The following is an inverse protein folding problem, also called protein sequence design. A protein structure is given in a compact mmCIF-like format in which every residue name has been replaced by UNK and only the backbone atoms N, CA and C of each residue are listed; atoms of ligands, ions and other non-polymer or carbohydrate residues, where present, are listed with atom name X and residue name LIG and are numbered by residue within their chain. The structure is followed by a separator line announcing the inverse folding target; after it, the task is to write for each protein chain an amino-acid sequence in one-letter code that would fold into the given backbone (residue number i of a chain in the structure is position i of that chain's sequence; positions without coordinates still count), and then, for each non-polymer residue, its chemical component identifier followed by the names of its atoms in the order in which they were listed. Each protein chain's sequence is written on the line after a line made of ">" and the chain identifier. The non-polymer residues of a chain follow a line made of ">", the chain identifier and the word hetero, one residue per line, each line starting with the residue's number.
data_IF_314308064996
#
_entry.id   IF_314308064996
#
_cell.length_a   1.000
_cell.length_b   1.000
_cell.length_c   1.000
_cell.angle_alpha   90.00
_cell.angle_beta   90.00
_cell.angle_gamma   90.00
#
_symmetry.space_group_name_H-M   'P 1'
#
loop_
_entity.id
_entity.type
_entity.pdbx_description
1 polymer ?
#
# COMPACT_ATOMS: atom_id res chain seq x y z
N UNK A 1 17.46 2.94 -1.06
CA UNK A 1 16.74 2.35 0.64
C UNK A 1 15.67 1.38 0.54
N UNK A 2 15.00 0.97 1.64
CA UNK A 2 14.10 0.18 1.56
C UNK A 2 13.18 0.19 2.72
N UNK A 3 12.51 1.76 2.89
CA UNK A 3 11.55 2.07 3.89
C UNK A 3 10.16 1.58 3.54
N UNK A 4 9.47 0.22 3.99
CA UNK A 4 8.37 -0.29 4.27
C UNK A 4 7.05 0.55 4.36
N UNK A 5 5.83 0.89 3.36
CA UNK A 5 5.33 1.51 4.00
C UNK A 5 3.95 1.01 3.56
N UNK A 6 2.84 0.23 4.59
CA UNK A 6 1.38 0.35 4.68
C UNK A 6 0.68 0.89 4.22
N UNK A 7 0.31 0.87 2.87
CA UNK A 7 -0.56 1.99 2.12
C UNK A 7 -2.18 1.34 2.71
N UNK A 8 -2.48 -0.04 2.66
CA UNK A 8 -3.59 -0.53 3.08
C UNK A 8 -3.63 -1.33 4.33
N UNK A 9 -4.43 -1.45 5.08
CA UNK A 9 -4.04 -2.88 6.04
C UNK A 9 -5.51 -3.62 5.72
N UNK A 10 -5.54 -4.68 5.74
CA UNK A 10 -6.31 -5.69 5.77
C UNK A 10 -7.91 -5.09 6.13
N UNK A 11 -8.90 -4.83 5.65
CA UNK A 11 -10.54 -4.71 5.87
C UNK A 11 -11.59 -5.62 6.28
N UNK A 12 -11.51 -6.24 7.20
CA UNK A 12 -12.32 -7.85 7.20
C UNK A 12 -13.84 -7.79 6.59
N UNK A 13 -14.02 -6.32 7.12
CA UNK A 13 -15.50 -5.95 7.11
C UNK A 13 -15.80 -5.16 5.31
N UNK A 14 -14.74 -5.64 4.64
CA UNK A 14 -14.82 -5.02 3.39
C UNK A 14 -15.08 -5.72 2.05
N UNK A 15 -16.17 -6.24 1.72
CA UNK A 15 -16.85 -7.32 0.75
C UNK A 15 -17.41 -6.09 -0.20
N UNK A 16 -16.84 -5.08 -0.84
CA UNK A 16 -16.53 -4.76 -1.86
C UNK A 16 -16.55 -5.05 -2.98
N UNK A 17 -17.03 -5.17 -4.13
CA UNK A 17 -16.68 -5.22 -5.35
C UNK A 17 -15.59 -4.12 -6.12
N UNK A 18 -16.14 -3.04 -6.07
CA UNK A 18 -15.22 -1.88 -6.84
C UNK A 18 -14.23 -1.51 -6.42
N UNK A 19 -13.32 -2.25 -5.71
CA UNK A 19 -11.91 -1.54 -5.59
C UNK A 19 -11.78 -0.56 -5.63
N UNK A 20 -10.74 -0.07 -5.99
CA UNK A 20 -9.90 1.40 -5.69
C UNK A 20 -9.30 1.72 -7.47
N UNK A 21 -10.37 2.64 -7.55
CA UNK A 21 -10.59 3.58 -8.85
C UNK A 21 -9.47 5.03 -8.88
N UNK A 22 -8.27 5.19 -9.12
CA UNK A 22 -7.35 6.34 -8.97
C UNK A 22 -7.48 6.64 -7.17
N UNK A 23 -7.42 5.69 -6.47
CA UNK A 23 -7.55 6.44 -5.38
C UNK A 23 -5.97 6.14 -4.85
N UNK A 24 -6.04 7.58 -4.01
CA UNK A 24 -4.58 8.76 -4.12
C UNK A 24 -3.89 7.76 -2.44
N UNK A 25 -3.45 6.50 -2.14
CA UNK A 25 -2.35 6.39 -1.49
C UNK A 25 -1.46 6.41 -1.08
N UNK A 26 -0.86 7.38 0.04
CA UNK A 26 -0.32 7.94 0.98
C UNK A 26 0.48 7.58 1.83
N UNK A 27 1.86 8.13 2.00
CA UNK A 27 2.64 7.47 3.32
C UNK A 27 3.70 9.03 3.79
N UNK A 28 4.11 9.12 4.94
CA UNK A 28 5.26 10.23 4.93
C UNK A 28 6.30 9.49 5.68
N UNK A 29 6.19 8.12 5.55
CA UNK A 29 7.54 7.54 6.05
C UNK A 29 8.71 7.45 5.16
N UNK A 30 8.39 7.85 3.82
CA UNK A 30 9.81 8.13 3.26
C UNK A 30 10.34 9.77 3.09
N UNK A 31 10.26 10.42 3.86
CA UNK A 31 10.14 11.98 4.06
C UNK A 31 11.68 12.12 4.18
N UNK A 32 12.51 12.72 3.87
CA UNK A 32 13.87 13.17 3.74
C UNK A 32 14.79 11.91 2.68
N UNK A 33 14.04 11.06 2.12
CA UNK A 33 15.04 10.17 1.34
C UNK A 33 14.89 10.88 -0.11
N UNK A 34 15.64 10.02 -0.54
CA UNK A 34 15.97 10.37 -1.93
C UNK A 34 15.21 9.51 -3.07
N UNK A 35 14.45 10.25 -4.17
CA UNK A 35 13.15 9.70 -4.04
C UNK A 35 13.99 8.39 -5.68
N UNK A 36 15.38 8.48 -5.98
CA UNK A 36 15.51 8.01 -7.07
C UNK A 36 16.14 6.78 -6.70
N UNK A 37 15.77 5.56 -7.26
CA UNK A 37 16.00 3.98 -7.56
C UNK A 37 14.90 3.39 -7.55
N UNK A 38 15.48 2.27 -7.73
CA UNK A 38 13.84 1.14 -7.99
C UNK A 38 13.12 1.51 -7.16
N UNK A 39 11.76 1.41 -7.03
CA UNK A 39 10.13 1.22 -5.85
C UNK A 39 9.37 0.05 -6.43
N UNK A 40 9.10 -0.82 -5.23
CA UNK A 40 8.74 -1.60 -5.38
C UNK A 40 7.00 -1.67 -4.59
N UNK A 41 6.18 -1.79 -5.67
CA UNK A 41 4.67 -2.18 -4.89
C UNK A 41 4.53 -3.23 -5.10
N UNK A 42 3.78 -3.93 -3.32
CA UNK A 42 3.10 -5.22 -3.44
C UNK A 42 2.00 -5.46 -2.96
N UNK A 43 1.47 -6.21 -3.65
CA UNK A 43 -0.20 -6.44 -3.60
C UNK A 43 -0.46 -7.98 -3.05
N UNK A 44 -1.15 -8.14 -1.83
CA UNK A 44 -1.15 -9.41 -1.35
C UNK A 44 -2.84 -9.70 -1.06
N UNK A 45 -3.38 -10.98 -1.62
CA UNK A 45 -4.46 -11.36 -0.91
C UNK A 45 -4.45 -12.10 0.19
N UNK A 46 -5.03 -11.96 1.23
CA UNK A 46 -4.70 -11.96 2.57
C UNK A 46 -6.23 -13.11 2.74
N UNK A 47 -6.43 -14.36 3.05
CA UNK A 47 -6.67 -15.03 3.23
C UNK A 47 -7.34 -14.85 4.19
N UNK A 48 -9.41 -14.70 4.42
CA UNK A 48 -9.72 -15.49 5.91
C UNK A 48 -9.71 -16.64 6.85
N UNK A 49 -8.51 -16.65 7.66
CA UNK A 49 -8.36 -17.74 8.45
C UNK A 49 -9.61 -17.70 9.60
#
# INVERSE_FOLDING_TARGET
>A
MGTNSTLLGRRVEDDSIDGFDKWPFMTVHNWGESPRGLWTLEIVDVENN
#
